data_IF_844144352816
#
_entry.id   IF_844144352816
#
_cell.length_a   1.000
_cell.length_b   1.000
_cell.length_c   1.000
_cell.angle_alpha   90.00
_cell.angle_beta   90.00
_cell.angle_gamma   90.00
#
_symmetry.space_group_name_H-M   'P 1'
#
loop_
_entity.id
_entity.type
_entity.pdbx_description
1 polymer ?
#
# COMPACT_ATOMS: atom_id res chain seq x y z
N UNK A 1 -10.53 11.50 14.32
CA UNK A 1 -9.11 12.40 14.17
C UNK A 1 -9.24 13.57 14.96
N UNK A 2 -10.55 14.48 15.06
CA UNK A 2 -10.45 15.58 16.21
C UNK A 2 -10.10 15.34 17.92
N UNK A 3 -10.35 14.57 18.23
CA UNK A 3 -10.11 14.12 19.48
C UNK A 3 -8.83 13.56 20.50
N UNK A 4 -8.24 13.37 18.76
CA UNK A 4 -6.50 11.88 18.67
C UNK A 4 -5.89 12.95 19.48
N UNK A 5 -4.80 12.31 20.27
CA UNK A 5 -3.37 13.21 20.91
C UNK A 5 -2.56 11.95 20.66
N UNK A 6 -1.37 12.65 20.28
CA UNK A 6 -0.13 11.92 19.36
C UNK A 6 0.38 11.29 20.76
N UNK A 7 1.40 9.67 20.91
CA UNK A 7 2.12 9.48 21.95
C UNK A 7 3.06 9.53 21.90
N UNK A 8 3.57 10.09 20.81
CA UNK A 8 5.23 10.32 19.99
C UNK A 8 5.10 11.59 19.65
N UNK A 9 6.29 12.18 19.43
CA UNK A 9 6.55 13.31 18.50
C UNK A 9 6.20 13.22 16.92
N UNK A 10 5.96 13.75 15.90
CA UNK A 10 5.69 13.22 14.55
C UNK A 10 7.14 13.09 14.04
N UNK A 11 7.25 11.94 13.50
CA UNK A 11 8.69 11.21 12.84
C UNK A 11 9.26 10.01 13.49
N UNK A 12 9.13 10.59 14.90
CA UNK A 12 10.24 9.97 15.97
C UNK A 12 10.11 8.42 16.10
N UNK A 13 8.89 7.25 15.97
CA UNK A 13 8.25 6.70 15.42
C UNK A 13 7.74 6.08 14.34
N UNK A 14 7.64 4.80 13.66
CA UNK A 14 7.07 3.72 13.06
C UNK A 14 6.08 3.12 13.59
N UNK A 15 4.34 3.52 13.35
CA UNK A 15 3.65 2.37 14.00
C UNK A 15 2.52 1.81 13.08
N UNK A 16 2.69 0.87 12.37
CA UNK A 16 1.47 0.64 11.49
C UNK A 16 -0.06 1.03 11.81
N UNK A 17 -0.42 2.07 10.91
CA UNK A 17 -2.30 2.11 10.99
C UNK A 17 -2.66 2.50 10.06
N UNK A 18 -3.95 1.40 9.97
CA UNK A 18 -4.96 1.93 8.83
C UNK A 18 -5.28 3.32 8.83
N UNK A 19 -5.56 3.58 9.84
CA UNK A 19 -6.47 5.11 10.83
C UNK A 19 -4.69 6.32 9.59
N UNK A 20 -3.77 5.82 10.01
CA UNK A 20 -2.37 6.77 9.45
C UNK A 20 -2.50 7.03 7.63
N UNK A 21 -2.14 5.14 6.95
CA UNK A 21 -2.95 5.90 5.63
C UNK A 21 -3.74 5.65 4.30
N UNK A 22 -5.26 5.59 4.92
CA UNK A 22 -6.26 5.76 5.25
C UNK A 22 -6.36 6.97 5.44
N UNK A 23 -5.93 7.92 5.99
CA UNK A 23 -6.42 9.63 5.97
C UNK A 23 -5.49 10.12 4.72
N UNK A 24 -4.02 9.62 4.69
CA UNK A 24 -3.54 10.21 3.67
C UNK A 24 -4.10 10.04 2.25
N UNK A 25 -4.35 8.73 1.82
CA UNK A 25 -5.21 8.49 1.35
C UNK A 25 -6.65 9.43 0.76
N UNK A 26 -7.43 10.00 2.18
CA UNK A 26 -8.69 10.17 1.88
C UNK A 26 -8.47 11.84 1.51
N UNK A 27 -7.08 12.12 1.94
CA UNK A 27 -6.72 13.61 1.59
C UNK A 27 -6.41 14.04 0.47
N UNK A 28 -5.29 12.78 0.04
CA UNK A 28 -4.42 13.35 -0.94
C UNK A 28 -5.58 13.37 -2.09
N UNK A 29 -7.03 12.46 -2.41
CA UNK A 29 -7.73 13.44 -3.58
C UNK A 29 -8.24 14.04 -3.52
N UNK A 30 -8.82 14.86 -2.39
CA UNK A 30 -9.49 16.06 -2.42
C UNK A 30 -9.39 17.02 -3.18
N UNK A 31 -8.08 17.27 -3.58
CA UNK A 31 -8.06 18.87 -4.22
C UNK A 31 -8.52 18.72 -6.09
N UNK A 32 -8.86 17.10 -6.44
CA UNK A 32 -9.22 16.88 -7.42
C UNK A 32 -10.68 16.63 -7.85
N UNK A 33 -11.30 17.12 -6.42
CA UNK A 33 -12.77 17.00 -6.29
C UNK A 33 -13.71 15.75 -6.60
N UNK A 34 -12.56 14.20 -7.02
CA UNK A 34 -13.42 13.12 -6.96
C UNK A 34 -13.07 12.16 -5.74
N UNK A 35 -14.11 10.98 -5.77
CA UNK A 35 -13.94 10.45 -4.58
C UNK A 35 -12.59 9.54 -5.11
N UNK A 36 -12.18 8.72 -3.34
CA UNK A 36 -10.73 7.90 -3.60
C UNK A 36 -11.10 6.74 -4.95
N UNK A 37 -12.12 6.07 -4.53
CA UNK A 37 -12.75 5.21 -5.53
C UNK A 37 -12.82 5.76 -7.08
N UNK A 38 -13.25 6.28 -7.35
CA UNK A 38 -13.20 7.34 -8.98
C UNK A 38 -11.75 7.27 -9.00
N UNK A 39 -10.66 8.73 -8.15
CA UNK A 39 -9.66 8.38 -8.45
C UNK A 39 -8.37 7.25 -8.52
N UNK A 40 -9.00 6.03 -7.70
CA UNK A 40 -7.80 4.89 -7.69
C UNK A 40 -8.28 4.64 -8.86
N UNK A 41 -9.39 3.98 -9.72
CA UNK A 41 -9.87 3.75 -11.02
C UNK A 41 -9.45 4.19 -12.12
N UNK A 42 -9.85 5.60 -12.08
CA UNK A 42 -9.11 6.66 -13.56
C UNK A 42 -7.69 6.89 -13.29
N UNK A 43 -6.86 7.05 -12.39
CA UNK A 43 -5.57 7.55 -12.26
C UNK A 43 -4.56 5.82 -12.11
N UNK A 44 -4.93 5.01 -11.38
CA UNK A 44 -4.10 3.85 -11.84
C UNK A 44 -5.13 2.08 -12.24
N UNK A 45 -5.69 2.58 -11.52
CA UNK A 45 -6.84 0.87 -12.25
C UNK A 45 -6.86 0.76 -14.11
N UNK A 46 -7.50 1.95 -14.29
CA UNK A 46 -7.55 2.11 -15.89
C UNK A 46 -6.26 2.13 -16.60
N UNK A 47 -5.33 2.96 -16.37
CA UNK A 47 -3.89 3.31 -17.02
C UNK A 47 -2.97 1.94 -17.15
N UNK A 48 -3.03 1.18 -15.76
CA UNK A 48 -2.51 -0.31 -15.71
C UNK A 48 -3.23 -1.21 -16.74
N UNK A 49 -4.38 -1.49 -16.89
CA UNK A 49 -5.48 -2.27 -17.73
C UNK A 49 -5.50 -3.07 -16.07
N UNK A 50 -6.10 -2.69 -15.45
CA UNK A 50 -6.53 -3.76 -14.24
C UNK A 50 -7.78 -3.93 -14.14
N UNK A 51 -8.08 -4.64 -15.25
CA UNK A 51 -10.05 -4.36 -15.59
C UNK A 51 -10.65 -5.11 -14.76
N UNK A 52 -10.06 -6.21 -13.83
CA UNK A 52 -10.44 -7.48 -12.19
C UNK A 52 -10.28 -6.98 -11.18
N UNK A 53 -9.98 -5.15 -11.09
CA UNK A 53 -9.52 -4.81 -9.63
C UNK A 53 -10.68 -3.71 -9.36
N UNK A 54 -10.91 -4.00 -8.27
CA UNK A 54 -12.00 -3.23 -7.69
C UNK A 54 -12.23 -3.12 -6.06
N UNK A 55 -12.67 -1.61 -5.97
CA UNK A 55 -12.94 -1.32 -4.25
C UNK A 55 -14.18 -1.54 -4.01
N UNK A 56 -15.32 -1.53 -4.74
CA UNK A 56 -16.44 -1.90 -4.67
C UNK A 56 -16.75 -3.23 -5.82
N UNK A 57 -16.90 -4.05 -5.62
CA UNK A 57 -16.86 -5.41 -6.83
C UNK A 57 -18.50 -5.66 -7.38
N UNK A 58 -18.96 -4.85 -8.42
CA UNK A 58 -20.07 -4.79 -9.08
C UNK A 58 -20.89 -5.89 -9.29
N UNK A 59 -21.74 -6.00 -9.54
CA UNK A 59 -22.61 -7.21 -9.65
C UNK A 59 -22.64 -7.87 -10.48
N UNK A 60 -21.97 -7.63 -11.43
CA UNK A 60 -21.53 -8.34 -12.91
C UNK A 60 -20.27 -9.60 -12.45
N UNK A 61 -19.40 -8.94 -11.41
CA UNK A 61 -18.19 -9.84 -10.87
C UNK A 61 -18.26 -10.09 -9.79
N UNK A 62 -19.52 -10.83 -8.78
CA UNK A 62 -20.06 -11.31 -7.65
C UNK A 62 -19.61 -12.82 -7.79
N UNK A 63 -19.80 -13.18 -8.81
CA UNK A 63 -19.64 -14.64 -9.06
C UNK A 63 -17.89 -15.03 -9.00
N UNK A 64 -17.31 -14.21 -9.39
CA UNK A 64 -16.06 -14.51 -9.06
C UNK A 64 -15.08 -13.79 -8.22
N UNK A 65 -16.10 -13.03 -6.97
CA UNK A 65 -15.44 -12.53 -5.53
C UNK A 65 -15.31 -13.95 -4.68
N UNK A 66 -14.48 -14.23 -4.31
CA UNK A 66 -14.15 -15.52 -3.58
C UNK A 66 -14.37 -15.19 -2.32
N UNK A 67 -15.44 -16.05 -1.61
CA UNK A 67 -15.30 -16.52 0.09
C UNK A 67 -13.69 -16.02 0.90
N UNK A 68 -13.94 -15.21 1.58
CA UNK A 68 -12.77 -16.05 2.68
C UNK A 68 -13.16 -16.74 3.19
N UNK A 69 -12.60 -17.60 4.33
CA UNK A 69 -12.85 -18.36 5.57
C UNK A 69 -12.26 -17.83 6.64
N UNK A 70 -12.97 -17.96 7.71
CA UNK A 70 -12.75 -17.32 9.56
C UNK A 70 -13.68 -18.23 10.43
N UNK A 71 -12.38 -18.72 10.56
CA UNK A 71 -13.24 -20.29 12.24
C UNK A 71 -14.24 -21.39 11.24
N UNK A 72 -13.94 -21.24 9.95
CA UNK A 72 -14.43 -22.34 8.75
C UNK A 72 -16.23 -21.74 8.04
N UNK A 73 -16.31 -20.34 8.43
CA UNK A 73 -17.64 -19.38 7.91
C UNK A 73 -16.73 -18.83 7.05
N UNK A 74 -18.50 -18.75 5.83
CA UNK A 74 -17.56 -18.03 4.42
C UNK A 74 -17.58 -16.01 5.11
N UNK A 75 -17.14 -15.84 5.12
CA UNK A 75 -16.75 -14.36 5.22
C UNK A 75 -16.50 -13.40 4.25
N UNK A 76 -16.91 -11.88 4.00
CA UNK A 76 -16.63 -10.96 2.65
C UNK A 76 -16.26 -9.95 4.09
N UNK A 77 -15.05 -9.00 3.89
CA UNK A 77 -14.55 -7.64 4.77
C UNK A 77 -16.07 -6.73 4.56
N UNK A 78 -15.85 -6.99 6.12
CA UNK A 78 -17.37 -5.57 6.60
C UNK A 78 -17.15 -4.37 5.90
N UNK A 79 -18.07 -3.08 5.88
CA UNK A 79 -17.70 -2.08 5.50
C UNK A 79 -16.93 -1.38 7.17
N UNK A 80 -16.51 -0.48 6.93
CA UNK A 80 -15.44 0.47 7.76
C UNK A 80 -15.23 1.52 7.04
N UNK A 81 -14.62 2.73 8.64
CA UNK A 81 -13.96 3.85 8.19
C UNK A 81 -12.77 3.26 7.12
N UNK A 82 -12.70 4.33 6.15
CA UNK A 82 -11.57 4.56 5.40
C UNK A 82 -11.04 2.74 5.11
N UNK A 83 -11.96 2.03 4.46
CA UNK A 83 -11.96 0.94 4.40
C UNK A 83 -11.46 0.71 3.03
N UNK A 84 -11.83 1.77 1.91
CA UNK A 84 -11.30 1.97 0.58
C UNK A 84 -9.97 2.08 0.20
N UNK A 85 -9.42 3.50 1.18
CA UNK A 85 -8.32 4.07 1.48
C UNK A 85 -6.94 2.89 2.10
N UNK A 86 -7.27 1.65 2.82
CA UNK A 86 -5.97 1.24 3.64
C UNK A 86 -6.45 -0.38 3.45
N UNK A 87 -7.86 -0.83 3.19
CA UNK A 87 -7.66 -2.51 2.76
C UNK A 87 -8.90 -2.61 2.12
N UNK A 88 -9.39 -2.23 1.12
CA UNK A 88 -10.51 -2.15 0.08
C UNK A 88 -9.87 -2.60 -1.10
N UNK A 89 -9.10 -2.70 -1.28
CA UNK A 89 -9.20 -3.56 -3.04
C UNK A 89 -9.12 -4.65 -3.21
N UNK A 90 -9.95 -5.27 -4.19
CA UNK A 90 -9.90 -6.71 -4.68
C UNK A 90 -9.51 -7.14 -5.56
N UNK A 91 -8.67 -7.78 -6.06
CA UNK A 91 -8.36 -8.29 -7.41
C UNK A 91 -7.92 -9.58 -7.71
N UNK A 92 -7.81 -9.58 -9.33
CA UNK A 92 -7.68 -10.75 -9.30
C UNK A 92 -6.24 -11.27 -9.35
N UNK A 93 -5.97 -12.67 -9.60
CA UNK A 93 -4.17 -12.68 -9.90
C UNK A 93 -3.13 -12.40 -11.05
N UNK A 94 -4.17 -12.08 -12.10
CA UNK A 94 -3.74 -11.89 -13.53
C UNK A 94 -3.48 -10.07 -13.03
N UNK A 95 -3.98 -9.43 -12.54
CA UNK A 95 -4.24 -8.05 -12.39
C UNK A 95 -3.12 -7.84 -11.48
N UNK A 96 -2.86 -8.52 -10.19
CA UNK A 96 -1.65 -8.18 -9.41
C UNK A 96 -0.37 -8.64 -9.89
N UNK A 97 -0.51 -9.68 -11.01
CA UNK A 97 0.76 -9.57 -11.76
C UNK A 97 1.28 -8.90 -12.41
N UNK A 98 -0.01 -8.19 -13.33
CA UNK A 98 0.72 -6.49 -13.89
C UNK A 98 0.79 -5.56 -12.93
N UNK A 99 0.60 -5.65 -12.02
CA UNK A 99 0.59 -4.37 -10.57
C UNK A 99 2.12 -4.84 -10.38
N UNK A 100 2.55 -5.93 -10.25
CA UNK A 100 4.04 -6.13 -9.69
C UNK A 100 4.74 -5.60 -11.18
N UNK A 101 4.48 -6.35 -11.99
CA UNK A 101 5.25 -6.08 -13.17
C UNK A 101 5.42 -4.09 -13.82
N UNK A 102 4.40 -3.67 -13.09
CA UNK A 102 4.45 -2.15 -13.32
C UNK A 102 5.19 -1.63 -11.81
N UNK A 103 5.21 -1.97 -11.06
CA UNK A 103 6.17 -1.32 -9.91
C UNK A 103 7.68 -2.34 -9.74
N UNK A 104 8.10 -3.07 -10.21
CA UNK A 104 8.93 -4.05 -10.82
C UNK A 104 9.82 -2.85 -12.18
N UNK A 105 9.14 -2.53 -12.78
CA UNK A 105 9.53 -1.36 -14.12
C UNK A 105 8.25 -0.52 -14.60
N UNK A 106 8.34 0.72 -14.09
CA UNK A 106 7.56 1.85 -13.94
C UNK A 106 7.99 2.51 -15.46
N UNK A 107 8.99 2.29 -16.11
CA UNK A 107 8.91 2.68 -17.52
C UNK A 107 8.26 2.39 -18.82
N UNK A 108 7.38 1.13 -18.73
CA UNK A 108 6.53 1.13 -19.69
C UNK A 108 5.05 1.50 -19.15
N UNK A 109 4.94 2.31 -18.17
CA UNK A 109 3.97 3.27 -17.67
C UNK A 109 3.79 4.30 -19.01
N UNK A 110 2.75 4.29 -19.57
CA UNK A 110 2.25 5.64 -20.28
C UNK A 110 2.22 7.09 -19.37
N UNK A 111 1.23 6.95 -18.71
CA UNK A 111 0.64 7.82 -17.94
C UNK A 111 1.87 8.42 -17.19
N UNK A 112 2.64 9.32 -17.54
CA UNK A 112 3.95 10.17 -16.63
C UNK A 112 3.10 10.34 -15.26
N UNK A 113 2.74 10.96 -15.33
CA UNK A 113 2.15 11.26 -13.51
C UNK A 113 2.21 9.95 -12.56
N UNK A 114 1.21 8.89 -13.51
CA UNK A 114 1.46 7.52 -12.47
C UNK A 114 2.91 7.02 -12.70
N UNK A 115 3.48 7.36 -13.63
CA UNK A 115 5.07 6.20 -13.77
C UNK A 115 6.00 7.12 -12.77
N UNK A 116 5.54 8.43 -12.20
CA UNK A 116 6.47 8.95 -11.18
C UNK A 116 5.96 8.65 -9.68
N UNK A 117 4.72 8.25 -9.97
CA UNK A 117 3.66 8.16 -8.53
C UNK A 117 4.38 6.78 -7.96
N UNK A 118 4.68 5.72 -8.82
CA UNK A 118 5.20 4.41 -9.02
C UNK A 118 6.40 4.47 -8.17
N UNK A 119 7.44 5.26 -8.66
CA UNK A 119 8.75 5.99 -8.31
C UNK A 119 8.84 6.40 -7.12
N UNK A 120 8.14 7.05 -6.80
CA UNK A 120 8.10 7.91 -5.03
C UNK A 120 7.14 7.06 -4.62
N UNK A 121 6.28 5.91 -4.15
CA UNK A 121 5.65 5.35 -3.51
C UNK A 121 6.95 4.47 -3.32
N UNK A 122 8.29 3.87 -4.53
CA UNK A 122 9.35 3.10 -3.79
C UNK A 122 10.16 3.73 -3.17
N UNK A 123 10.08 5.64 -3.28
CA UNK A 123 11.65 5.81 -2.54
C UNK A 123 11.70 5.99 -1.19
N UNK A 124 12.41 5.57 -0.71
CA UNK A 124 12.95 5.52 1.06
C UNK A 124 12.78 6.64 1.76
N UNK A 125 11.77 6.69 2.71
CA UNK A 125 11.99 7.72 3.17
C UNK A 125 11.99 8.03 5.19
N UNK A 126 11.92 6.94 5.52
CA UNK A 126 12.35 6.44 6.84
C UNK A 126 12.82 4.91 6.85
N UNK A 127 13.87 4.73 7.78
CA UNK A 127 14.48 3.43 8.01
C UNK A 127 14.29 3.00 9.38
N UNK A 128 13.83 2.23 9.27
CA UNK A 128 13.60 0.99 11.01
C UNK A 128 14.14 0.09 10.86
N UNK A 129 15.43 -0.06 11.30
CA UNK A 129 16.02 -1.31 11.36
C UNK A 129 17.15 -1.30 9.92
N UNK A 130 16.70 -2.64 9.34
CA UNK A 130 16.82 -2.81 8.10
C UNK A 130 15.99 -2.56 7.01
N UNK A 131 14.65 -2.30 7.38
CA UNK A 131 13.76 -1.99 6.09
C UNK A 131 13.33 -0.56 6.27
N UNK A 132 13.37 -0.25 5.02
CA UNK A 132 12.69 1.09 4.48
C UNK A 132 11.02 1.24 4.23
N UNK A 133 10.92 2.49 4.77
CA UNK A 133 9.35 2.50 4.38
C UNK A 133 9.13 3.71 3.01
N UNK A 134 8.53 3.01 2.07
CA UNK A 134 7.92 3.53 1.27
C UNK A 134 6.24 4.33 1.36
N UNK A 135 6.21 4.97 0.16
CA UNK A 135 4.25 5.45 0.01
C UNK A 135 3.27 4.03 0.32
N UNK A 136 3.07 2.97 1.38
CA UNK A 136 2.88 1.86 0.86
C UNK A 136 3.91 0.97 1.18
N UNK A 137 4.76 0.90 0.27
CA UNK A 137 5.90 0.06 0.18
C UNK A 137 6.65 -0.36 1.47
N UNK A 138 7.42 -1.38 1.59
CA UNK A 138 8.08 -1.62 2.73
C UNK A 138 9.30 -2.56 1.41
N UNK A 139 10.66 -1.42 1.77
CA UNK A 139 11.54 -1.81 1.21
C UNK A 139 12.74 -3.02 2.13
N UNK A 140 13.38 -3.73 1.08
CA UNK A 140 14.78 -4.08 2.55
C UNK A 140 15.84 -4.18 1.16
N UNK A 141 16.96 -4.40 1.73
CA UNK A 141 18.38 -4.05 0.33
C UNK A 141 18.24 -5.60 0.00
N UNK A 142 18.69 -5.69 -0.93
CA UNK A 142 19.01 -7.30 -1.72
C UNK A 142 20.54 -7.11 -1.89
N UNK A 143 21.27 -9.05 -1.56
CA UNK A 143 20.29 -9.54 -1.01
C UNK A 143 20.32 -9.60 0.58
N UNK A 144 18.92 -10.19 1.04
CA UNK A 144 18.51 -10.41 2.17
C UNK A 144 18.88 -11.75 2.86
N UNK A 145 18.83 -12.40 4.23
CA UNK A 145 18.58 -13.62 4.85
C UNK A 145 17.32 -13.67 4.82
N UNK A 146 16.97 -14.67 4.46
CA UNK A 146 15.33 -15.61 4.59
C UNK A 146 14.95 -15.17 6.16
N UNK A 147 15.59 -15.30 7.21
CA UNK A 147 14.99 -15.49 8.34
C UNK A 147 14.46 -14.00 9.20
N UNK A 148 15.21 -13.15 8.50
CA UNK A 148 15.08 -11.07 8.18
C UNK A 148 13.59 -10.68 7.95
N UNK A 149 13.51 -11.64 6.61
CA UNK A 149 12.33 -11.35 5.78
C UNK A 149 11.32 -12.07 6.87
N UNK A 150 11.01 -13.16 7.60
CA UNK A 150 10.37 -14.86 8.38
C UNK A 150 9.78 -13.25 9.38
N UNK A 151 10.85 -13.51 9.85
CA UNK A 151 11.01 -12.37 11.72
C UNK A 151 10.15 -11.06 11.45
N UNK A 152 10.11 -10.19 10.39
CA UNK A 152 10.48 -8.95 10.15
C UNK A 152 8.85 -9.37 10.26
N UNK A 153 8.16 -10.14 9.62
CA UNK A 153 6.82 -10.25 9.03
C UNK A 153 5.55 -10.68 10.41
N UNK A 154 6.34 -11.08 11.44
CA UNK A 154 5.10 -10.95 12.60
C UNK A 154 4.78 -10.62 13.52
N UNK A 155 3.34 -10.49 13.06
CA UNK A 155 2.15 -9.61 13.77
C UNK A 155 3.04 -8.43 14.93
N UNK A 156 4.06 -9.10 16.06
CA UNK A 156 4.12 -8.68 17.45
C UNK A 156 5.27 -7.41 16.93
N UNK A 157 5.54 -8.13 15.81
CA UNK A 157 7.02 -6.85 15.15
C UNK A 157 6.01 -6.10 14.31
N UNK A 158 5.75 -6.61 12.79
CA UNK A 158 4.66 -5.41 12.59
C UNK A 158 4.02 -4.41 12.77
N UNK A 159 3.52 -4.58 14.04
CA UNK A 159 2.00 -4.09 14.76
C UNK A 159 2.97 -3.37 16.01
N UNK A 160 4.50 -3.39 16.28
CA UNK A 160 5.00 -2.75 17.36
C UNK A 160 5.26 -1.10 16.78
N UNK A 161 5.49 -0.42 17.82
CA UNK A 161 5.68 1.27 17.35
C UNK A 161 7.32 1.08 17.89
N UNK A 162 8.10 0.90 16.35
CA UNK A 162 9.92 1.09 16.42
C UNK A 162 10.34 2.28 15.98
N UNK A 163 11.43 2.61 16.84
CA UNK A 163 11.82 4.27 15.96
C UNK A 163 12.35 4.27 14.84
N UNK A 164 11.77 5.42 14.08
CA UNK A 164 12.26 5.90 12.54
C UNK A 164 13.64 6.93 12.59
N UNK A 165 14.15 6.51 11.38
CA UNK A 165 15.25 7.64 10.93
C UNK A 165 14.78 8.18 9.84
N UNK A 166 14.49 9.48 10.05
CA UNK A 166 14.44 10.23 8.02
C UNK A 166 15.70 10.10 7.33
N UNK A 167 14.84 9.74 6.10
CA UNK A 167 16.14 9.86 5.08
C UNK A 167 15.65 10.84 3.98
N UNK A 168 16.55 12.22 4.52
CA UNK A 168 16.61 13.29 3.97
C UNK A 168 17.73 13.76 3.27
N UNK A 169 17.62 14.28 1.87
CA UNK A 169 16.46 14.17 1.03
C UNK A 169 15.61 12.62 0.79
N UNK A 170 14.91 12.20 0.52
CA UNK A 170 14.41 10.96 0.03
C UNK A 170 15.10 10.06 -0.90
N UNK A 171 15.83 9.01 -0.60
CA UNK A 171 16.24 7.87 -1.69
C UNK A 171 15.64 7.73 -2.12
N UNK A 172 16.00 7.53 -3.54
CA UNK A 172 15.26 6.80 -4.92
C UNK A 172 15.27 5.55 -4.84
N UNK A 173 14.35 5.03 -5.63
CA UNK A 173 13.94 3.14 -5.77
C UNK A 173 15.41 2.77 -5.88
N UNK A 174 15.79 1.61 -5.27
CA UNK A 174 17.37 0.91 -5.29
C UNK A 174 16.75 -0.44 -6.18
N UNK A 175 17.55 -0.92 -7.09
CA UNK A 175 16.57 -2.07 -7.88
C UNK A 175 16.73 -3.18 -7.88
N UNK A 176 18.38 -3.08 -6.20
CA UNK A 176 18.57 -4.30 -5.17
C UNK A 176 17.80 -3.97 -4.15
N UNK A 177 16.54 -4.22 -3.88
CA UNK A 177 15.79 -4.21 -2.99
C UNK A 177 14.67 -4.93 -3.12
N UNK A 178 14.24 -5.82 -2.27
CA UNK A 178 12.99 -6.65 -2.31
C UNK A 178 12.28 -5.52 -1.61
N UNK A 179 10.99 -5.64 -2.36
CA UNK A 179 9.89 -4.54 -1.99
C UNK A 179 8.71 -5.83 -1.89
N UNK A 180 7.93 -5.25 -0.67
CA UNK A 180 6.62 -6.15 -0.16
C UNK A 180 5.93 -5.14 0.78
N UNK A 181 4.47 -5.39 0.62
CA UNK A 181 3.73 -5.00 1.66
C UNK A 181 2.93 -6.30 2.19
#
# INVERSE_FOLDING_TARGET
YQNWQPQWTPGAKRLYANSSIGLFGALAVKPSGMSYEEAMTRRVLQPLKLAHTWITVPQSEQKNYAWGYREGKPVHVSPGQLDAEAYGVKSSVIDMARWVQANMDASHVQEKTLQQGIELAQSRYWRIGDMYQGLGWEMLNWPLKADSIINGSDSKVALAALPAVEVNPPAPAVKASWVHK
#
